data_IF_246831724788
#
_entry.id   IF_246831724788
#
_cell.length_a   1.000
_cell.length_b   1.000
_cell.length_c   1.000
_cell.angle_alpha   90.00
_cell.angle_beta   90.00
_cell.angle_gamma   90.00
#
_symmetry.space_group_name_H-M   'P 1'
#
loop_
_entity.id
_entity.type
_entity.pdbx_description
1 polymer ?
#
# COMPACT_ATOMS: atom_id res chain seq x y z
N UNK A 1 17.27 26.19 10.69
CA UNK A 1 17.90 26.69 8.19
C UNK A 1 16.72 26.78 8.23
N UNK A 2 16.91 28.08 6.82
CA UNK A 2 15.77 29.04 6.25
C UNK A 2 15.85 27.91 5.18
N UNK A 3 14.16 27.95 4.78
CA UNK A 3 13.69 27.41 3.32
C UNK A 3 14.96 27.40 1.98
N UNK A 4 14.98 28.91 2.12
CA UNK A 4 15.59 29.44 1.08
C UNK A 4 17.64 29.24 1.27
N UNK A 5 17.76 28.59 1.83
CA UNK A 5 19.33 28.15 1.61
C UNK A 5 19.05 26.56 1.12
N UNK A 6 18.02 25.91 1.02
CA UNK A 6 17.66 24.33 0.11
C UNK A 6 18.42 24.44 -1.19
N UNK A 7 18.66 23.47 -1.77
CA UNK A 7 19.17 23.63 -2.74
C UNK A 7 18.06 23.41 -4.06
N UNK A 8 18.14 23.59 -5.60
CA UNK A 8 16.89 23.82 -6.11
C UNK A 8 16.39 22.56 -6.47
N UNK A 9 17.74 22.11 -6.63
CA UNK A 9 17.04 20.32 -6.97
C UNK A 9 16.46 19.61 -5.83
N UNK A 10 16.71 20.14 -4.61
CA UNK A 10 15.54 19.74 -3.33
C UNK A 10 14.32 20.58 -3.35
N UNK A 11 14.10 21.86 -3.53
CA UNK A 11 13.18 22.90 -3.45
C UNK A 11 12.33 22.24 -5.15
N UNK A 12 12.81 21.83 -5.86
CA UNK A 12 11.85 21.37 -7.10
C UNK A 12 11.03 20.05 -6.36
N UNK A 13 12.01 18.70 -5.93
CA UNK A 13 11.34 17.48 -5.65
C UNK A 13 10.09 17.65 -4.78
N UNK A 14 10.39 18.84 -4.00
CA UNK A 14 9.32 19.32 -2.82
C UNK A 14 8.14 19.65 -3.50
N UNK A 15 7.99 20.51 -4.03
CA UNK A 15 7.20 20.80 -4.80
C UNK A 15 6.13 20.48 -5.15
N UNK A 16 6.92 18.93 -6.40
CA UNK A 16 5.74 17.44 -6.47
C UNK A 16 5.45 17.07 -5.50
N UNK A 17 5.94 16.79 -4.14
CA UNK A 17 5.35 16.01 -3.57
C UNK A 17 4.25 16.68 -2.10
N UNK A 18 4.78 17.69 -1.74
CA UNK A 18 4.01 18.70 -0.69
C UNK A 18 2.68 18.84 -0.62
N UNK A 19 1.87 18.50 -2.02
CA UNK A 19 0.36 17.86 -1.75
C UNK A 19 -0.19 17.03 -1.32
N UNK A 20 0.47 15.72 -0.99
CA UNK A 20 0.23 14.69 -0.96
C UNK A 20 -0.14 14.70 0.22
N UNK A 21 -1.58 14.74 1.16
CA UNK A 21 -1.18 14.86 2.52
C UNK A 21 -1.44 14.12 3.08
N UNK A 22 -1.70 12.72 2.81
CA UNK A 22 -1.41 11.73 3.10
C UNK A 22 0.56 11.20 4.27
N UNK A 23 1.06 11.94 3.81
CA UNK A 23 2.62 12.62 4.06
C UNK A 23 2.66 13.41 5.18
N UNK A 24 3.42 13.67 6.44
CA UNK A 24 3.92 14.31 7.19
C UNK A 24 5.57 14.92 6.37
N UNK A 25 5.87 15.80 6.03
CA UNK A 25 7.09 16.05 5.10
C UNK A 25 7.96 17.00 6.29
N UNK A 26 9.37 16.29 6.25
CA UNK A 26 10.00 17.24 7.03
C UNK A 26 11.35 17.17 5.63
N UNK A 27 12.00 18.55 5.91
CA UNK A 27 13.16 18.76 4.91
C UNK A 27 14.42 19.31 5.22
N UNK A 28 15.16 18.51 5.19
CA UNK A 28 16.92 18.53 5.34
C UNK A 28 17.51 19.30 4.51
N UNK A 29 19.01 19.18 4.53
CA UNK A 29 20.00 20.05 3.72
C UNK A 29 19.99 19.17 2.55
N UNK A 30 20.35 17.74 2.22
CA UNK A 30 20.76 17.24 1.47
C UNK A 30 19.19 15.87 1.32
N UNK A 31 18.10 15.93 1.83
CA UNK A 31 17.34 14.92 1.80
C UNK A 31 15.54 15.51 2.36
N UNK A 32 14.81 14.91 2.02
CA UNK A 32 13.26 15.22 2.19
C UNK A 32 12.71 13.84 2.81
N UNK A 33 11.96 13.90 4.22
CA UNK A 33 11.95 12.75 4.68
C UNK A 33 10.48 13.01 5.20
N UNK A 34 9.45 11.96 3.84
CA UNK A 34 8.02 11.79 4.03
C UNK A 34 7.83 10.61 5.51
N UNK A 35 7.12 11.17 6.22
CA UNK A 35 5.95 10.13 6.99
C UNK A 35 4.54 9.99 6.77
N UNK A 36 4.56 8.73 6.69
CA UNK A 36 2.87 8.41 6.51
C UNK A 36 2.17 8.26 7.54
N UNK A 37 1.21 9.56 6.98
CA UNK A 37 0.13 10.04 8.66
C UNK A 37 -0.39 8.55 9.36
N UNK A 38 -0.92 7.72 8.69
CA UNK A 38 -1.85 6.62 9.08
C UNK A 38 -0.95 5.53 9.63
N UNK A 39 0.54 5.09 9.45
CA UNK A 39 1.28 4.18 9.46
C UNK A 39 2.47 4.54 10.09
N UNK A 40 2.57 5.56 10.30
CA UNK A 40 3.97 5.95 10.91
C UNK A 40 5.00 5.47 9.36
N UNK A 41 4.95 4.99 8.11
CA UNK A 41 5.68 4.52 7.68
C UNK A 41 6.88 5.66 7.08
N UNK A 42 8.12 5.97 7.09
CA UNK A 42 9.08 6.59 6.70
C UNK A 42 9.82 6.62 5.39
N UNK A 43 9.93 7.39 4.45
CA UNK A 43 10.03 7.71 2.90
C UNK A 43 11.55 8.50 3.12
N UNK A 44 12.20 7.94 2.31
CA UNK A 44 13.85 9.10 2.70
C UNK A 44 13.81 9.14 0.77
N UNK A 45 13.41 10.54 0.77
CA UNK A 45 13.92 10.72 -0.52
C UNK A 45 15.23 11.63 -0.47
N UNK A 46 16.33 11.28 -1.80
CA UNK A 46 17.67 11.14 -1.36
C UNK A 46 18.32 11.50 -2.95
N UNK A 47 19.00 12.18 -3.70
CA UNK A 47 19.31 13.59 -4.55
C UNK A 47 20.67 12.67 -4.70
N UNK A 48 21.19 12.26 -6.37
CA UNK A 48 22.42 11.63 -6.44
C UNK A 48 22.67 12.39 -7.63
N UNK A 49 23.68 12.86 -8.39
CA UNK A 49 24.32 13.55 -9.36
C UNK A 49 23.61 12.96 -10.93
N UNK A 50 24.20 11.20 -10.62
CA UNK A 50 23.88 10.47 -11.80
C UNK A 50 23.22 9.24 -11.27
N UNK A 51 23.80 8.22 -12.23
CA UNK A 51 23.37 6.85 -12.24
C UNK A 51 24.03 5.72 -11.45
N UNK A 52 25.42 5.89 -11.34
CA UNK A 52 26.38 5.24 -10.61
C UNK A 52 26.82 5.79 -8.88
N UNK A 53 26.31 6.71 -8.83
CA UNK A 53 26.35 7.56 -7.48
C UNK A 53 24.82 7.00 -7.02
N UNK A 54 23.57 6.94 -7.15
CA UNK A 54 22.22 6.58 -7.29
C UNK A 54 22.85 4.88 -6.78
N UNK A 55 23.34 4.16 -7.42
CA UNK A 55 23.58 2.46 -7.37
C UNK A 55 24.77 2.56 -6.01
N UNK A 56 25.07 3.22 -5.98
CA UNK A 56 26.57 3.30 -4.86
C UNK A 56 25.68 3.84 -3.01
N UNK A 57 24.71 4.50 -2.88
CA UNK A 57 23.49 5.26 -2.13
C UNK A 57 22.49 3.95 -2.23
N UNK A 58 22.49 3.34 -2.90
CA UNK A 58 20.88 2.22 -2.97
C UNK A 58 21.37 1.13 -1.95
N UNK A 59 22.96 0.64 -1.74
CA UNK A 59 23.75 -0.27 -0.87
C UNK A 59 24.27 0.17 0.62
N UNK A 60 23.73 1.57 0.63
CA UNK A 60 23.61 2.52 2.57
C UNK A 60 22.23 2.49 2.61
N UNK A 61 21.19 1.49 4.00
CA UNK A 61 20.18 1.80 3.65
C UNK A 61 20.22 2.81 5.58
N UNK A 62 19.46 3.45 5.86
CA UNK A 62 18.91 4.50 6.43
C UNK A 62 17.87 3.84 7.61
N UNK A 63 18.11 2.43 7.77
CA UNK A 63 17.17 1.53 8.70
C UNK A 63 15.80 1.45 8.04
N UNK A 64 14.75 1.18 8.97
CA UNK A 64 13.52 1.26 8.90
C UNK A 64 12.33 2.11 8.15
N UNK A 65 11.90 1.76 6.86
CA UNK A 65 11.08 2.73 5.56
C UNK A 65 11.26 2.44 4.35
N UNK A 66 11.34 3.29 3.27
CA UNK A 66 11.41 2.96 1.83
C UNK A 66 12.25 4.22 1.41
N UNK A 67 13.42 3.62 1.21
CA UNK A 67 14.22 4.60 0.25
C UNK A 67 13.89 4.66 -1.58
N UNK A 68 14.06 6.28 -1.13
CA UNK A 68 13.83 7.02 -2.47
C UNK A 68 15.17 7.58 -3.06
N UNK A 69 15.60 7.51 -4.48
CA UNK A 69 17.37 8.25 -4.51
C UNK A 69 16.35 9.00 -6.08
N UNK A 70 16.70 10.13 -5.99
CA UNK A 70 16.34 10.72 -7.50
C UNK A 70 17.16 11.31 -8.04
N UNK A 71 17.17 11.04 -9.19
CA UNK A 71 18.42 11.55 -10.34
C UNK A 71 17.96 12.06 -11.49
N UNK A 72 18.70 13.03 -11.91
CA UNK A 72 18.43 14.41 -13.19
C UNK A 72 18.31 13.68 -14.36
N UNK A 73 18.58 12.63 -14.45
CA UNK A 73 17.56 11.51 -15.70
C UNK A 73 16.56 11.73 -16.34
N UNK A 74 16.00 12.36 -17.46
CA UNK A 74 14.69 12.02 -17.39
C UNK A 74 15.05 10.24 -17.92
N UNK A 75 13.45 9.59 -17.74
CA UNK A 75 13.25 8.70 -18.00
C UNK A 75 13.55 7.52 -17.40
N UNK A 76 14.13 7.58 -16.06
CA UNK A 76 15.13 6.83 -15.21
C UNK A 76 14.22 6.46 -14.24
N UNK A 77 13.31 5.16 -14.20
CA UNK A 77 12.81 4.11 -12.76
C UNK A 77 13.48 2.80 -12.76
N UNK A 78 14.12 2.43 -12.03
CA UNK A 78 14.10 0.79 -11.24
C UNK A 78 14.23 0.89 -9.88
N UNK A 79 14.62 -0.21 -9.54
CA UNK A 79 14.59 -0.87 -8.15
C UNK A 79 16.02 -1.48 -7.95
N UNK A 80 17.28 -1.10 -6.85
CA UNK A 80 18.14 -1.32 -6.93
C UNK A 80 18.53 -1.42 -5.36
N UNK A 81 18.65 -2.66 -4.88
CA UNK A 81 19.05 -2.99 -3.78
C UNK A 81 17.72 -2.97 -2.67
N UNK A 82 16.69 -2.85 -3.13
CA UNK A 82 15.17 -2.08 -2.78
C UNK A 82 14.84 -0.53 -2.93
N UNK A 83 16.03 0.18 -2.85
CA UNK A 83 15.99 1.42 -3.04
C UNK A 83 15.24 1.71 -4.28
N UNK A 84 14.40 3.10 -4.59
CA UNK A 84 13.69 2.87 -6.10
C UNK A 84 14.66 4.28 -6.47
N UNK A 85 15.06 4.23 -7.53
CA UNK A 85 16.06 5.14 -8.32
C UNK A 85 14.91 5.34 -9.43
N UNK A 86 14.57 6.95 -9.52
CA UNK A 86 13.81 7.55 -10.68
C UNK A 86 14.05 9.03 -10.86
N UNK A 87 13.73 9.03 -12.19
CA UNK A 87 13.81 10.83 -12.40
C UNK A 87 12.61 11.57 -11.58
N UNK A 88 12.95 12.69 -10.91
CA UNK A 88 11.55 13.56 -9.90
C UNK A 88 10.50 13.80 -10.71
N UNK A 89 10.29 13.42 -12.06
CA UNK A 89 8.86 13.12 -12.61
C UNK A 89 7.69 12.31 -12.24
N UNK A 90 8.86 11.44 -11.98
CA UNK A 90 7.83 10.24 -10.93
C UNK A 90 7.73 9.99 -9.97
N UNK A 91 7.97 10.89 -8.94
CA UNK A 91 8.03 10.85 -7.57
C UNK A 91 7.03 10.66 -6.88
N UNK A 92 6.15 11.78 -7.66
CA UNK A 92 4.65 12.14 -7.02
C UNK A 92 3.79 10.80 -7.63
N UNK A 93 3.53 10.22 -8.67
CA UNK A 93 2.84 8.78 -8.60
C UNK A 93 3.39 7.83 -7.73
N UNK A 94 4.94 7.64 -7.83
CA UNK A 94 5.16 6.54 -6.71
C UNK A 94 4.90 6.38 -5.71
N UNK A 95 4.90 7.75 -5.03
CA UNK A 95 3.90 8.49 -3.30
C UNK A 95 3.19 8.30 -3.73
N UNK A 96 1.70 8.21 -4.88
CA UNK A 96 0.77 7.99 -4.39
C UNK A 96 0.05 6.11 -4.71
N UNK A 97 1.29 5.44 -5.07
CA UNK A 97 1.60 4.59 -5.25
C UNK A 97 1.68 3.28 -4.26
N UNK A 98 2.59 3.87 -3.54
CA UNK A 98 3.66 3.89 -1.83
C UNK A 98 1.73 3.58 -1.36
N UNK A 99 1.32 5.03 -1.15
CA UNK A 99 -0.14 4.86 -0.19
C UNK A 99 -1.32 3.95 -0.42
N UNK A 100 -1.37 3.88 -1.35
CA UNK A 100 -2.61 2.62 -2.14
C UNK A 100 -2.20 1.47 -1.85
N UNK A 101 -0.56 1.01 -1.39
CA UNK A 101 -0.32 -0.36 -0.97
C UNK A 101 0.08 -0.04 0.39
N UNK A 102 -0.13 0.86 1.47
CA UNK A 102 0.21 0.78 3.07
C UNK A 102 -1.55 0.37 3.29
N UNK A 103 -1.54 -0.60 3.69
CA UNK A 103 -3.33 -1.00 3.88
C UNK A 103 -3.39 -1.50 5.43
N UNK A 104 -4.35 -0.91 5.36
CA UNK A 104 -5.20 -1.44 6.78
C UNK A 104 -5.10 -3.07 6.72
N UNK A 105 -5.06 -3.65 7.85
CA UNK A 105 -5.44 -5.24 8.02
C UNK A 105 -5.41 -6.14 9.35
N UNK A 106 -6.44 -5.17 10.35
CA UNK A 106 -6.24 -5.24 11.60
C UNK A 106 -6.46 -4.28 12.48
N UNK A 107 -6.54 -4.55 13.91
CA UNK A 107 -6.37 -2.95 15.23
C UNK A 107 -6.39 -4.25 16.34
N UNK A 108 -5.68 -3.62 17.30
CA UNK A 108 -6.01 -4.22 18.76
C UNK A 108 -6.18 -3.00 19.58
N UNK A 109 -6.94 -3.23 20.41
CA UNK A 109 -7.76 -2.77 21.77
C UNK A 109 -6.58 -3.08 23.06
N UNK A 110 -5.97 -1.71 23.37
CA UNK A 110 -5.09 -2.18 24.78
C UNK A 110 -5.44 -0.87 25.79
N UNK A 111 -4.89 -1.42 26.92
CA UNK A 111 -4.59 -0.29 28.04
C UNK A 111 -3.86 0.17 27.78
N UNK A 112 -3.93 1.50 27.94
CA UNK A 112 -2.76 2.67 28.08
C UNK A 112 -2.64 4.11 28.75
N UNK A 113 -1.97 4.35 29.86
CA UNK A 113 -2.18 5.06 30.93
C UNK A 113 -3.70 5.48 31.40
N UNK A 114 -4.67 4.08 31.85
CA UNK A 114 -5.36 3.82 32.40
C UNK A 114 -6.98 4.58 31.02
N UNK A 115 -6.28 4.23 30.28
CA UNK A 115 -7.32 4.31 28.83
C UNK A 115 -7.88 2.83 27.85
N UNK A 116 -8.75 3.13 27.33
CA UNK A 116 -8.63 1.77 26.31
C UNK A 116 -7.84 2.51 25.06
N UNK A 117 -6.85 2.36 23.98
CA UNK A 117 -6.39 3.18 22.95
C UNK A 117 -6.57 1.48 21.83
N UNK A 118 -6.94 2.36 20.83
CA UNK A 118 -6.92 1.52 19.38
C UNK A 118 -5.63 1.27 18.81
N UNK A 119 -4.30 0.26 18.72
CA UNK A 119 -3.37 0.36 17.64
C UNK A 119 -4.10 -0.53 16.42
N UNK A 120 -3.70 0.48 15.41
CA UNK A 120 -3.91 -0.35 13.81
C UNK A 120 -3.07 -1.08 13.59
N UNK A 121 -3.34 -1.96 12.86
CA UNK A 121 -2.31 -2.55 11.82
C UNK A 121 -2.21 -2.43 10.57
N UNK A 122 -0.73 -1.60 10.23
CA UNK A 122 -0.74 -1.54 8.26
C UNK A 122 0.51 -2.27 8.19
N UNK A 123 0.31 -2.86 6.60
CA UNK A 123 0.55 -3.46 5.75
C UNK A 123 1.23 -2.80 4.64
N UNK A 124 2.75 -2.77 4.58
CA UNK A 124 3.24 -2.43 3.19
C UNK A 124 3.40 -3.34 1.78
N UNK A 125 2.55 -3.54 1.05
CA UNK A 125 2.36 -4.41 -0.02
C UNK A 125 3.37 -3.50 -1.20
N UNK A 126 4.75 -4.05 -0.73
CA UNK A 126 5.60 -3.01 -1.43
C UNK A 126 5.79 -4.55 -3.02
N UNK A 127 5.96 -5.82 -2.60
CA UNK A 127 5.89 -6.77 -3.75
C UNK A 127 4.59 -6.48 -4.73
N UNK A 128 3.55 -6.56 -4.18
CA UNK A 128 2.21 -6.04 -5.18
C UNK A 128 2.27 -4.78 -5.82
N UNK A 129 2.56 -4.34 -4.99
CA UNK A 129 3.05 -2.71 -5.69
C UNK A 129 3.66 -2.56 -6.97
N UNK A 130 5.11 -3.53 -6.85
CA UNK A 130 5.61 -3.52 -7.93
C UNK A 130 5.25 -3.98 -9.23
N UNK A 131 4.42 -5.26 -8.81
CA UNK A 131 3.10 -5.79 -9.76
C UNK A 131 2.76 -4.61 -10.72
N UNK A 132 1.99 -3.75 -9.93
CA UNK A 132 1.02 -3.16 -10.09
C UNK A 132 1.88 -1.92 -11.18
N UNK A 133 2.77 -1.48 -10.53
CA UNK A 133 3.62 -0.24 -11.65
C UNK A 133 4.15 -0.99 -12.66
N UNK A 134 4.50 -2.29 -12.83
CA UNK A 134 4.95 -3.22 -14.24
C UNK A 134 3.62 -3.44 -15.35
N UNK A 135 2.53 -3.53 -14.63
CA UNK A 135 1.11 -3.74 -15.57
C UNK A 135 0.59 -2.46 -16.05
N UNK A 136 1.16 -1.49 -15.51
CA UNK A 136 0.49 -0.18 -15.39
C UNK A 136 -1.16 0.05 -14.45
N UNK A 137 -1.45 -0.99 -13.83
CA UNK A 137 -2.27 -0.60 -12.95
C UNK A 137 -3.00 0.16 -11.59
N UNK A 138 -3.77 0.72 -11.73
CA UNK A 138 -4.26 2.19 -10.47
C UNK A 138 -5.20 1.76 -9.80
N UNK A 139 -5.00 1.75 -8.38
CA UNK A 139 -5.96 1.05 -7.76
C UNK A 139 -7.39 2.40 -7.70
N UNK A 140 -8.71 1.47 -7.84
CA UNK A 140 -9.53 2.22 -7.53
C UNK A 140 -10.04 2.46 -9.17
N UNK A 141 -9.24 1.77 -10.08
CA UNK A 141 -9.41 1.91 -11.94
C UNK A 141 -10.00 -0.12 -12.04
N UNK A 142 -8.69 -0.09 -11.86
CA UNK A 142 -8.16 -1.67 -12.44
C UNK A 142 -8.65 -2.75 -11.38
N UNK A 143 -8.09 -2.42 -10.10
CA UNK A 143 -8.27 -2.95 -8.90
C UNK A 143 -8.09 -2.85 -8.13
N UNK A 144 -9.29 -3.41 -6.35
CA UNK A 144 -9.03 -3.07 -5.14
C UNK A 144 -8.46 -3.54 -4.52
N UNK A 145 -7.79 -3.06 -2.96
CA UNK A 145 -7.10 -3.70 -2.26
C UNK A 145 -8.66 -4.08 -1.09
N UNK A 146 -8.85 -5.01 -0.79
CA UNK A 146 -10.20 -5.47 0.39
C UNK A 146 -9.42 -6.24 1.38
N UNK A 147 -10.42 -6.37 2.64
CA UNK A 147 -9.93 -6.75 4.13
C UNK A 147 -11.26 -7.86 3.91
N UNK A 148 -10.73 -9.34 4.51
CA UNK A 148 -10.98 -10.50 4.62
C UNK A 148 -10.76 -11.14 5.89
N UNK A 149 -11.93 -11.70 6.31
CA UNK A 149 -11.72 -12.00 7.78
C UNK A 149 -11.72 -13.58 7.55
N UNK A 150 -10.57 -14.16 8.01
CA UNK A 150 -10.75 -15.49 8.04
C UNK A 150 -11.25 -16.20 9.31
N UNK A 151 -13.29 -16.33 9.05
CA UNK A 151 -13.77 -16.87 10.04
C UNK A 151 -12.89 -18.49 10.91
N UNK A 152 -12.81 -18.24 12.04
CA UNK A 152 -12.12 -19.75 12.59
C UNK A 152 -13.26 -20.90 13.51
N UNK A 153 -14.40 -20.76 12.70
CA UNK A 153 -15.62 -21.66 12.81
C UNK A 153 -15.26 -22.32 11.61
N UNK A 154 -15.91 -21.59 10.49
CA UNK A 154 -15.99 -22.37 8.97
C UNK A 154 -14.62 -22.41 8.19
N UNK A 155 -13.70 -21.72 8.62
CA UNK A 155 -12.28 -21.82 7.85
C UNK A 155 -12.49 -20.75 6.28
N UNK A 156 -13.56 -20.08 5.95
CA UNK A 156 -14.41 -19.25 5.10
C UNK A 156 -13.54 -17.75 5.27
N UNK A 157 -13.32 -17.58 4.18
CA UNK A 157 -13.03 -15.72 3.86
C UNK A 157 -14.10 -15.17 4.07
N UNK A 158 -14.41 -13.74 5.14
CA UNK A 158 -15.56 -13.14 4.66
C UNK A 158 -15.29 -11.54 4.46
N UNK A 159 -15.61 -10.69 3.94
CA UNK A 159 -15.40 -9.61 3.19
C UNK A 159 -15.95 -8.67 4.74
N UNK A 160 -14.90 -7.85 4.98
CA UNK A 160 -15.10 -6.59 6.77
C UNK A 160 -16.95 -6.56 7.02
N UNK A 161 -17.44 -6.29 5.96
CA UNK A 161 -18.78 -5.20 6.02
C UNK A 161 -19.81 -6.64 6.32
N UNK A 162 -19.20 -7.81 6.00
CA UNK A 162 -20.37 -8.74 6.28
C UNK A 162 -19.85 -9.41 7.64
N UNK A 163 -18.63 -9.42 8.37
CA UNK A 163 -17.89 -10.08 9.34
C UNK A 163 -19.21 -10.02 10.84
N UNK A 164 -19.69 -9.08 11.03
CA UNK A 164 -20.74 -9.09 11.80
C UNK A 164 -22.21 -10.13 11.80
N UNK A 165 -22.27 -9.84 10.80
CA UNK A 165 -23.88 -11.16 10.28
C UNK A 165 -22.88 -12.27 9.89
N UNK A 166 -22.27 -12.52 9.78
CA UNK A 166 -21.71 -14.39 9.86
C UNK A 166 -21.23 -14.49 10.55
N UNK A 167 -20.41 -13.44 12.19
CA UNK A 167 -20.27 -14.58 13.20
C UNK A 167 -21.56 -14.61 13.87
N UNK A 168 -22.84 -13.50 13.69
CA UNK A 168 -23.71 -13.69 14.45
C UNK A 168 -24.32 -14.84 14.37
N UNK A 169 -24.40 -15.69 13.04
CA UNK A 169 -24.74 -16.91 12.39
C UNK A 169 -23.67 -18.15 13.18
N UNK A 170 -22.69 -18.01 13.67
CA UNK A 170 -22.31 -18.55 14.74
C UNK A 170 -21.96 -18.53 16.34
N UNK A 171 -23.35 -17.81 16.05
CA UNK A 171 -23.23 -17.06 18.18
C UNK A 171 -22.44 -16.59 18.70
N UNK A 172 -21.65 -15.54 17.46
CA UNK A 172 -20.30 -15.11 18.45
C UNK A 172 -20.60 -13.52 18.06
N UNK A 173 -20.77 -12.89 19.71
CA UNK A 173 -20.83 -11.30 18.98
C UNK A 173 -19.20 -10.71 18.82
N UNK A 174 -19.50 -9.52 18.23
CA UNK A 174 -18.24 -8.70 17.65
C UNK A 174 -17.83 -7.65 18.97
N UNK A 175 -18.95 -7.78 19.26
CA UNK A 175 -18.88 -6.68 20.42
C UNK A 175 -17.51 -7.44 21.83
N UNK A 176 -17.55 -8.28 21.62
CA UNK A 176 -16.47 -8.87 22.51
C UNK A 176 -15.65 -8.80 21.83
N UNK A 177 -14.77 -8.66 20.83
CA UNK A 177 -13.50 -8.92 20.65
C UNK A 177 -12.85 -7.79 20.39
N UNK A 178 -12.04 -7.51 21.02
CA UNK A 178 -10.44 -6.10 21.16
C UNK A 178 -9.35 -5.80 19.96
N UNK A 179 -9.83 -7.89 19.61
CA UNK A 179 -8.63 -7.52 18.58
C UNK A 179 -9.22 -8.14 17.32
N UNK A 180 -8.80 -7.80 15.95
CA UNK A 180 -9.65 -8.49 14.60
C UNK A 180 -7.91 -8.22 13.53
N UNK A 181 -7.79 -9.13 12.42
CA UNK A 181 -7.10 -9.03 11.56
C UNK A 181 -7.83 -9.59 10.20
N UNK A 182 -7.19 -9.26 9.25
CA UNK A 182 -7.45 -9.73 8.16
C UNK A 182 -6.64 -10.07 7.28
N UNK A 183 -6.57 -10.71 6.51
CA UNK A 183 -5.98 -10.53 4.91
C UNK A 183 -6.51 -9.54 3.94
N UNK A 184 -5.44 -9.23 3.27
CA UNK A 184 -5.63 -8.29 2.36
C UNK A 184 -5.72 -8.81 0.77
N UNK A 185 -6.91 -8.98 -0.04
CA UNK A 185 -7.10 -9.78 -0.81
C UNK A 185 -6.97 -8.14 -2.18
N UNK A 186 -6.42 -8.66 -3.26
CA UNK A 186 -6.92 -7.75 -4.38
C UNK A 186 -7.82 -8.54 -5.66
N UNK A 187 -8.93 -7.82 -5.34
CA UNK A 187 -10.16 -7.67 -6.20
C UNK A 187 -9.63 -6.92 -7.77
N UNK A 188 -9.09 -7.91 -8.60
CA UNK A 188 -9.03 -7.70 -10.14
C UNK A 188 -9.65 -7.19 -11.06
N UNK A 189 -10.29 -6.11 -11.42
CA UNK A 189 -11.63 -5.93 -12.55
C UNK A 189 -10.62 -6.00 -13.83
N UNK A 190 -9.84 -6.16 -14.47
CA UNK A 190 -9.64 -7.03 -15.31
C UNK A 190 -9.21 -8.25 -15.38
N UNK A 191 -9.42 -8.68 -14.30
CA UNK A 191 -8.93 -10.10 -14.96
C UNK A 191 -10.28 -10.76 -14.21
N UNK A 192 -11.33 -10.03 -13.55
CA UNK A 192 -12.43 -10.81 -12.95
C UNK A 192 -12.13 -12.10 -11.50
N UNK A 193 -11.00 -11.23 -11.12
CA UNK A 193 -10.69 -12.36 -10.38
C UNK A 193 -9.84 -11.59 -8.48
N UNK A 194 -9.70 -12.92 -7.81
CA UNK A 194 -9.80 -12.20 -6.59
C UNK A 194 -8.12 -13.01 -6.24
N UNK A 195 -7.22 -11.87 -6.12
CA UNK A 195 -5.91 -12.41 -6.21
C UNK A 195 -5.12 -12.24 -4.36
N UNK A 196 -4.54 -13.05 -3.54
CA UNK A 196 -3.58 -12.70 -2.77
C UNK A 196 -2.76 -11.81 -2.68
N UNK A 197 -2.24 -11.15 -1.25
CA UNK A 197 -0.97 -10.25 -1.28
C UNK A 197 0.08 -10.44 -2.11
N UNK A 198 0.43 -11.86 -2.92
CA UNK A 198 1.29 -12.52 -3.26
C UNK A 198 1.07 -12.27 -4.97
N UNK A 199 -0.10 -12.38 -5.41
CA UNK A 199 -0.63 -12.18 -6.71
C UNK A 199 -0.80 -13.55 -7.08
N UNK A 200 -1.09 -14.68 -6.06
CA UNK A 200 -1.40 -15.89 -6.40
C UNK A 200 -3.51 -15.89 -6.36
N UNK A 201 -4.07 -16.23 -7.32
CA UNK A 201 -5.77 -16.35 -7.32
C UNK A 201 -6.14 -17.11 -6.00
N UNK A 202 -7.25 -16.38 -5.41
CA UNK A 202 -7.78 -17.22 -4.41
C UNK A 202 -9.17 -18.02 -5.04
N UNK A 203 -9.32 -19.12 -4.42
CA UNK A 203 -10.56 -19.89 -5.52
C UNK A 203 -11.86 -19.27 -4.80
N UNK A 204 -12.63 -19.13 -5.38
CA UNK A 204 -14.03 -19.18 -4.72
C UNK A 204 -15.19 -19.94 -4.08
N UNK A 205 -14.13 -21.19 -3.79
CA UNK A 205 -14.72 -22.16 -2.93
C UNK A 205 -14.13 -21.54 -1.35
N UNK A 206 -12.99 -20.84 -1.59
CA UNK A 206 -12.57 -20.39 -0.24
C UNK A 206 -12.98 -19.20 0.58
N UNK A 207 -14.12 -18.45 0.10
CA UNK A 207 -15.33 -17.92 0.42
C UNK A 207 -16.30 -18.24 0.87
N UNK A 208 -16.97 -17.29 1.66
CA UNK A 208 -18.51 -17.72 2.28
C UNK A 208 -19.42 -17.13 1.56
N UNK A 209 -20.26 -17.03 1.41
CA UNK A 209 -21.84 -17.00 0.95
C UNK A 209 -21.93 -15.62 0.48
N UNK A 210 -21.93 -14.90 1.67
CA UNK A 210 -22.08 -13.62 1.82
C UNK A 210 -20.76 -12.81 1.00
N UNK A 211 -19.39 -13.24 1.12
CA UNK A 211 -18.57 -12.88 0.47
C UNK A 211 -18.55 -13.06 -0.60
N UNK A 212 -18.73 -14.26 -1.85
CA UNK A 212 -19.39 -14.39 -2.84
C UNK A 212 -20.38 -13.64 -3.24
N UNK A 213 -21.34 -13.62 -2.43
CA UNK A 213 -22.71 -12.39 -3.15
C UNK A 213 -21.83 -10.97 -3.28
N UNK A 214 -20.90 -10.70 -2.28
CA UNK A 214 -20.16 -9.33 -2.73
C UNK A 214 -19.38 -9.14 -3.68
N UNK A 215 -18.12 -10.19 -3.88
CA UNK A 215 -17.31 -10.22 -4.67
C UNK A 215 -18.28 -10.66 -6.12
N UNK A 216 -19.59 -10.97 -6.17
CA UNK A 216 -20.27 -10.78 -7.75
C UNK A 216 -21.08 -9.36 -7.66
N UNK A 217 -21.16 -8.76 -6.86
CA UNK A 217 -21.58 -7.24 -6.85
C UNK A 217 -20.26 -6.40 -7.48
N UNK A 218 -19.42 -6.33 -6.76
CA UNK A 218 -17.73 -5.80 -7.12
C UNK A 218 -17.71 -6.05 -8.83
N UNK A 219 -17.82 -6.93 -9.19
CA UNK A 219 -17.34 -7.69 -10.37
C UNK A 219 -18.59 -7.65 -11.64
N UNK A 220 -19.81 -6.97 -10.96
CA UNK A 220 -21.15 -6.91 -11.97
C UNK A 220 -20.64 -5.68 -13.15
N UNK A 221 -20.68 -5.68 -13.69
CA UNK A 221 -20.62 -5.07 -15.50
C UNK A 221 -19.24 -5.22 -15.78
N UNK A 222 -18.35 -5.74 -15.02
CA UNK A 222 -16.83 -6.23 -15.36
C UNK A 222 -16.98 -6.97 -16.71
N UNK A 223 -16.29 -6.71 -17.60
CA UNK A 223 -16.08 -7.33 -18.77
C UNK A 223 -14.33 -7.61 -18.57
N UNK A 224 -13.80 -9.61 -18.39
CA UNK A 224 -12.42 -9.63 -18.43
C UNK A 224 -11.96 -9.89 -19.58
N UNK A 225 -10.63 -9.44 -19.73
CA UNK A 225 -9.71 -9.56 -20.80
C UNK A 225 -8.98 -10.73 -20.32
N UNK A 226 -9.19 -11.91 -21.42
CA UNK A 226 -8.72 -13.52 -21.41
C UNK A 226 -7.38 -13.30 -21.76
N UNK A 227 -6.64 -14.04 -20.94
CA UNK A 227 -5.17 -14.19 -21.23
C UNK A 227 -4.61 -14.58 -22.45
N UNK A 228 -4.96 -14.54 -23.77
CA UNK A 228 -4.48 -14.65 -24.94
C UNK A 228 -4.63 -13.78 -25.78
N UNK A 229 -5.45 -12.43 -24.98
CA UNK A 229 -5.08 -11.53 -26.14
C UNK A 229 -3.84 -10.27 -25.48
N UNK A 230 -2.40 -11.19 -25.42
CA UNK A 230 -1.33 -10.08 -25.13
C UNK A 230 -0.40 -10.61 -26.12
#
# INVERSE_FOLDING_TARGET
MGYEQLSQELKNAYVNVRSLDDYRWDLFEDKIIGVHKKSELPIRIRFASGREEAEKMSENKEGFGIDVIVVPNRRTFYIDNGAFILSVNYLRSLLVDINDHIVWHGFKVIEKDGNLVQEDFYEYLGGLMVSHIKNNMISGQDYLLWQFYKCEHCGKYVDIDSVAKHMEGHGVSLTDKSEEKYEVFELNFIKGKVFNKFGKEVKESEFSSEAKAFLKDMFKDVQPIEEEDF
#
